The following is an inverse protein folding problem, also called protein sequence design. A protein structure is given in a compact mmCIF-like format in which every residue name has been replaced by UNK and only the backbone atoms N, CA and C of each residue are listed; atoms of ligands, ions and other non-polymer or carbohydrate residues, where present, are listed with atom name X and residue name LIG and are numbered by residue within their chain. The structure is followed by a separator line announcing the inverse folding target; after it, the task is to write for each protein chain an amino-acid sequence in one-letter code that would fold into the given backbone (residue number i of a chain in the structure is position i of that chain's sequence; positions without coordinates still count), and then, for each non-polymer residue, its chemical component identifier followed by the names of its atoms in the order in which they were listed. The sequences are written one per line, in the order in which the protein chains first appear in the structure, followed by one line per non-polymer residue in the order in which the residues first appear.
data_IF_147342442012
#
_entry.id   IF_147342442012
#
_cell.length_a   1.000
_cell.length_b   1.000
_cell.length_c   1.000
_cell.angle_alpha   90.00
_cell.angle_beta   90.00
_cell.angle_gamma   90.00
#
_symmetry.space_group_name_H-M   'P 1'
#
loop_
_entity.id
_entity.type
_entity.pdbx_description
1 polymer ?
#
# COMPACT_ATOMS: atom_id res chain seq x y z
N UNK A 1 -20.40 10.06 -9.87
CA UNK A 1 -19.08 9.27 -9.92
C UNK A 1 -18.69 8.35 -8.51
N UNK A 2 -17.61 7.42 -9.19
CA UNK A 2 -17.44 6.26 -8.33
C UNK A 2 -16.02 6.94 -7.36
N UNK A 3 -16.38 6.97 -6.10
CA UNK A 3 -15.51 7.23 -4.97
C UNK A 3 -14.20 7.04 -5.44
N UNK A 4 -13.17 7.69 -4.47
CA UNK A 4 -11.46 7.63 -4.53
C UNK A 4 -11.80 6.11 -4.36
N UNK A 5 -12.23 5.64 -3.42
CA UNK A 5 -12.25 4.09 -2.78
C UNK A 5 -12.33 2.94 -3.96
N UNK A 6 -13.43 3.18 -4.86
CA UNK A 6 -13.67 2.48 -5.81
C UNK A 6 -12.65 2.59 -6.96
N UNK A 7 -12.28 3.79 -7.52
CA UNK A 7 -11.38 3.57 -8.65
C UNK A 7 -10.20 2.94 -8.09
N UNK A 8 -9.29 3.32 -6.75
CA UNK A 8 -8.65 2.57 -6.30
C UNK A 8 -8.56 0.88 -6.65
N UNK A 9 -9.26 0.42 -5.73
CA UNK A 9 -9.91 -1.19 -5.82
C UNK A 9 -9.81 -1.39 -7.31
N UNK A 10 -10.74 -0.66 -8.19
CA UNK A 10 -10.37 -1.10 -9.69
C UNK A 10 -9.44 -1.20 -9.90
N UNK A 11 -8.46 0.20 -10.13
CA UNK A 11 -6.90 -0.01 -10.66
C UNK A 11 -6.18 -1.48 -9.99
N UNK A 12 -6.38 -2.03 -8.99
CA UNK A 12 -5.49 -3.00 -8.16
C UNK A 12 -6.20 -3.82 -8.78
N UNK A 13 -7.29 -4.47 -9.06
CA UNK A 13 -7.73 -5.59 -9.92
C UNK A 13 -7.49 -5.53 -11.56
N UNK A 14 -7.30 -4.06 -11.73
CA UNK A 14 -6.69 -4.10 -13.61
C UNK A 14 -5.05 -4.40 -13.40
N UNK A 15 -4.30 -3.66 -12.43
CA UNK A 15 -3.01 -4.38 -12.55
C UNK A 15 -2.94 -5.76 -12.28
N UNK A 16 -3.66 -6.52 -11.31
CA UNK A 16 -3.72 -7.92 -11.33
C UNK A 16 -4.20 -8.45 -12.47
N UNK A 17 -4.82 -8.25 -12.86
CA UNK A 17 -5.07 -8.79 -14.76
C UNK A 17 -4.15 -8.63 -15.99
N UNK A 18 -3.27 -7.12 -15.40
CA UNK A 18 -2.51 -6.80 -16.09
C UNK A 18 -1.15 -7.85 -16.13
N UNK A 19 -0.92 -8.32 -15.04
CA UNK A 19 0.11 -8.95 -14.42
C UNK A 19 0.50 -10.37 -15.33
N UNK A 20 -1.05 -10.61 -14.43
CA UNK A 20 -1.36 -12.55 -15.16
C UNK A 20 0.02 -12.85 -14.28
N UNK A 21 0.05 -12.66 -13.39
CA UNK A 21 1.18 -13.30 -12.37
C UNK A 21 2.78 -13.33 -13.21
N UNK A 22 2.88 -12.98 -14.30
CA UNK A 22 4.44 -12.45 -14.96
C UNK A 22 5.03 -12.15 -13.83
N UNK A 23 6.30 -12.54 -13.76
CA UNK A 23 7.59 -11.23 -12.69
C UNK A 23 8.10 -9.92 -13.02
N UNK A 24 8.51 -9.39 -12.40
CA UNK A 24 8.91 -7.80 -12.06
C UNK A 24 9.78 -7.80 -12.96
N UNK A 25 10.84 -8.94 -13.73
CA UNK A 25 11.49 -8.06 -14.27
C UNK A 25 11.03 -8.99 -15.96
N UNK A 26 10.44 -9.50 -16.05
CA UNK A 26 9.62 -9.91 -17.57
C UNK A 26 8.62 -8.81 -18.37
N UNK A 27 9.58 -8.75 -19.75
CA UNK A 27 8.40 -7.87 -20.25
C UNK A 27 6.75 -8.27 -20.44
N UNK A 28 6.32 -7.26 -20.21
CA UNK A 28 6.26 -5.46 -19.99
C UNK A 28 5.81 -5.36 -18.93
N UNK A 29 6.02 -5.90 -18.16
CA UNK A 29 5.91 -5.95 -16.41
C UNK A 29 6.71 -5.12 -15.83
N UNK A 30 8.12 -5.11 -16.25
CA UNK A 30 9.26 -4.30 -15.80
C UNK A 30 8.87 -2.58 -15.70
N UNK A 31 8.41 -2.46 -17.49
CA UNK A 31 7.65 -1.11 -18.14
C UNK A 31 6.77 -0.69 -17.44
N UNK A 32 5.58 -1.51 -16.59
CA UNK A 32 4.67 -0.29 -15.95
C UNK A 32 5.05 -0.88 -14.46
N UNK A 33 6.22 -1.21 -14.00
CA UNK A 33 6.84 -0.80 -12.64
C UNK A 33 7.89 0.44 -12.89
N UNK A 34 7.89 0.69 -14.06
CA UNK A 34 9.33 1.89 -14.20
C UNK A 34 8.14 3.11 -14.29
N UNK A 35 6.39 2.70 -14.88
CA UNK A 35 5.34 3.71 -14.98
C UNK A 35 5.39 3.98 -13.55
N UNK A 36 4.94 3.30 -12.15
CA UNK A 36 5.15 3.11 -10.31
C UNK A 36 6.08 4.11 -10.30
N UNK A 37 7.46 3.76 -10.56
CA UNK A 37 8.03 4.57 -9.99
C UNK A 37 8.34 6.28 -10.76
N UNK A 38 8.14 6.23 -11.58
CA UNK A 38 7.79 7.80 -12.49
C UNK A 38 6.78 8.25 -11.60
N UNK A 39 5.83 7.64 -11.66
CA UNK A 39 4.39 8.61 -11.26
C UNK A 39 5.11 9.10 -9.27
N UNK A 40 5.53 8.28 -8.68
CA UNK A 40 5.87 8.21 -7.35
C UNK A 40 7.30 9.62 -7.70
N UNK A 41 8.12 9.21 -8.10
CA UNK A 41 9.70 10.04 -8.48
C UNK A 41 8.46 11.70 -8.73
N UNK A 42 7.90 12.10 -9.83
CA UNK A 42 6.81 13.14 -10.04
C UNK A 42 6.46 13.83 -8.94
N UNK A 43 5.05 12.80 -8.50
CA UNK A 43 4.10 13.16 -7.28
C UNK A 43 5.02 13.81 -6.07
N UNK A 44 6.20 13.19 -5.63
CA UNK A 44 6.83 13.24 -4.25
C UNK A 44 8.38 14.59 -4.71
N UNK A 45 8.41 15.07 -5.95
CA UNK A 45 9.54 15.29 -6.54
C UNK A 45 10.87 14.82 -6.48
N UNK A 46 10.78 13.40 -6.41
CA UNK A 46 11.85 13.02 -6.60
C UNK A 46 12.48 12.13 -8.24
N UNK A 47 12.71 12.90 -8.89
CA UNK A 47 13.22 12.63 -9.71
C UNK A 47 14.06 11.36 -10.02
N UNK A 48 14.96 11.14 -9.16
CA UNK A 48 16.12 10.62 -9.13
C UNK A 48 15.40 8.96 -8.90
N UNK A 49 14.23 8.72 -8.69
CA UNK A 49 12.93 7.44 -9.05
C UNK A 49 12.94 7.24 -10.50
N UNK A 50 12.98 8.17 -11.49
CA UNK A 50 12.51 7.48 -12.76
C UNK A 50 13.37 6.93 -13.48
N UNK A 51 14.75 6.30 -12.83
CA UNK A 51 15.15 5.48 -13.71
C UNK A 51 14.70 3.89 -13.24
N UNK A 52 14.17 3.93 -12.37
CA UNK A 52 13.84 2.37 -11.67
C UNK A 52 12.54 1.94 -12.41
N UNK A 53 12.99 0.78 -12.53
CA UNK A 53 11.93 -0.37 -13.17
C UNK A 53 12.19 -1.91 -12.26
N UNK A 54 11.05 -2.55 -13.01
CA UNK A 54 11.42 -4.04 -12.59
C UNK A 54 12.61 -4.74 -12.72
N UNK A 55 13.45 -4.22 -13.02
CA UNK A 55 15.03 -5.03 -13.38
C UNK A 55 16.19 -3.96 -12.90
N UNK A 56 15.62 -2.80 -11.86
CA UNK A 56 16.93 -2.13 -10.66
C UNK A 56 17.21 -2.80 -9.64
N UNK A 57 18.64 -2.82 -9.03
CA UNK A 57 18.98 -3.65 -8.64
C UNK A 57 19.81 -2.19 -7.81
N UNK A 58 20.00 -2.61 -6.47
CA UNK A 58 20.53 -1.91 -5.50
C UNK A 58 22.78 -2.06 -5.84
N UNK A 59 23.08 -1.46 -4.85
CA UNK A 59 24.98 -1.80 -4.58
C UNK A 59 25.17 -3.63 -4.15
N UNK A 60 24.28 -3.86 -3.27
CA UNK A 60 24.44 -5.03 -3.15
C UNK A 60 23.70 -6.34 -4.32
N UNK A 61 23.10 -5.51 -5.10
CA UNK A 61 23.00 -7.07 -6.50
C UNK A 61 20.97 -6.95 -6.09
N UNK A 62 20.36 -6.73 -4.95
CA UNK A 62 19.03 -6.97 -4.92
C UNK A 62 18.40 -6.07 -5.30
N UNK A 63 17.05 -6.41 -5.70
CA UNK A 63 15.88 -5.71 -6.66
C UNK A 63 15.04 -4.80 -5.63
N UNK A 64 15.13 -4.08 -6.31
CA UNK A 64 14.65 -2.17 -5.60
C UNK A 64 12.89 -3.00 -5.24
N UNK A 65 12.42 -2.93 -4.50
CA UNK A 65 11.29 -3.25 -4.01
C UNK A 65 10.01 -2.08 -4.02
N UNK A 66 8.79 -2.55 -5.12
CA UNK A 66 8.23 -1.66 -5.59
C UNK A 66 6.91 -1.53 -5.03
N UNK A 67 6.40 -2.33 -3.92
CA UNK A 67 5.01 -2.76 -3.11
C UNK A 67 4.65 -1.14 -2.96
N UNK A 68 5.40 -0.26 -2.49
CA UNK A 68 4.40 1.14 -1.84
C UNK A 68 4.61 1.66 -3.37
N UNK A 69 5.51 1.59 -3.91
CA UNK A 69 5.33 2.39 -5.77
C UNK A 69 4.07 1.93 -5.89
N UNK A 70 3.57 1.08 -6.05
CA UNK A 70 2.34 0.21 -6.53
C UNK A 70 0.87 0.80 -5.91
N UNK A 71 1.05 1.03 -4.69
CA UNK A 71 -0.04 1.73 -3.87
C UNK A 71 -0.04 2.95 -4.40
N UNK A 72 1.47 3.78 -4.66
CA UNK A 72 1.32 5.27 -4.14
C UNK A 72 0.72 5.66 -5.94
N UNK A 73 0.96 4.66 -6.67
CA UNK A 73 0.48 4.39 -8.44
C UNK A 73 -0.89 4.38 -8.37
N UNK A 74 -1.61 3.94 -7.52
CA UNK A 74 -3.18 3.37 -7.34
C UNK A 74 -3.80 4.37 -7.05
N UNK A 75 -2.95 5.26 -5.62
CA UNK A 75 -3.60 6.49 -5.26
C UNK A 75 -3.63 8.04 -6.18
N UNK A 76 -2.48 7.88 -7.16
CA UNK A 76 -2.38 8.77 -7.98
C UNK A 76 -2.99 8.43 -8.99
N UNK A 77 -3.39 7.35 -9.45
CA UNK A 77 -4.67 7.46 -10.21
C UNK A 77 -6.19 7.44 -9.95
N UNK A 78 -6.53 6.89 -8.89
CA UNK A 78 -7.67 7.12 -8.10
C UNK A 78 -8.35 8.39 -7.62
N UNK A 79 -7.37 9.15 -7.82
CA UNK A 79 -7.45 10.57 -7.08
C UNK A 79 -7.10 11.96 -8.58
N UNK A 80 -6.53 11.66 -9.76
CA UNK A 80 -5.94 12.22 -10.29
C UNK A 80 -4.78 13.16 -10.27
N UNK A 81 -4.06 12.51 -8.85
CA UNK A 81 -2.54 13.29 -8.23
C UNK A 81 -2.60 14.33 -7.23
N UNK A 82 -3.43 14.23 -6.55
CA UNK A 82 -3.73 15.31 -5.98
C UNK A 82 -2.91 15.46 -5.03
N UNK A 83 -2.41 16.50 -4.29
CA UNK A 83 -1.16 16.86 -3.50
C UNK A 83 -1.03 16.63 -2.03
N UNK A 84 -2.32 15.78 -1.76
CA UNK A 84 -2.27 15.70 -0.12
C UNK A 84 -2.19 14.32 -0.12
N UNK A 85 -1.69 13.47 -0.62
CA UNK A 85 -1.34 12.09 -0.62
C UNK A 85 0.24 12.16 -0.22
N UNK A 86 0.95 11.78 0.59
CA UNK A 86 2.40 11.73 1.22
C UNK A 86 2.51 10.22 0.00
N UNK A 87 3.03 10.75 -1.16
CA UNK A 87 3.66 9.82 -2.23
C UNK A 87 5.01 9.40 -1.61
N UNK A 88 5.21 8.38 -1.22
CA UNK A 88 7.04 7.73 -1.13
C UNK A 88 6.99 6.33 -1.43
N UNK A 89 8.32 6.21 -1.56
CA UNK A 89 9.10 5.07 -1.97
C UNK A 89 8.78 4.02 -0.73
N UNK A 90 8.42 4.83 0.58
CA UNK A 90 8.24 3.62 1.98
C UNK A 90 6.49 3.96 2.00
N UNK A 91 6.24 2.69 2.40
CA UNK A 91 4.96 2.08 3.10
C UNK A 91 4.65 3.28 4.51
N UNK A 92 6.04 3.05 5.22
CA UNK A 92 5.85 4.24 6.60
C UNK A 92 5.34 5.84 6.35
N UNK A 93 5.94 6.03 5.36
CA UNK A 93 5.67 7.23 5.08
C UNK A 93 4.33 7.70 5.35
N UNK A 94 3.46 7.30 4.00
CA UNK A 94 1.94 7.56 4.13
C UNK A 94 0.99 7.14 5.03
N UNK A 95 1.57 5.84 5.29
CA UNK A 95 0.60 5.13 6.98
C UNK A 95 1.05 6.05 8.43
N UNK A 96 2.12 6.96 8.36
CA UNK A 96 2.31 7.73 9.24
C UNK A 96 1.65 9.23 9.35
N UNK A 97 1.49 9.56 8.22
CA UNK A 97 0.82 10.31 7.67
C UNK A 97 -0.94 10.35 7.33
N UNK A 98 -1.18 9.36 7.29
CA UNK A 98 -2.49 8.67 7.65
C UNK A 98 -2.92 8.67 9.28
N UNK A 99 -1.85 7.75 10.42
CA UNK A 99 -2.52 8.15 11.50
C UNK A 99 -2.51 9.33 12.16
N UNK A 100 -1.21 10.49 11.47
CA UNK A 100 -1.30 12.08 11.76
C UNK A 100 -2.73 12.71 11.81
N UNK A 101 -3.23 12.53 10.42
CA UNK A 101 -4.41 12.98 10.33
C UNK A 101 -5.72 12.07 10.67
N UNK A 102 -5.50 11.14 11.54
CA UNK A 102 -6.61 10.50 12.00
C UNK A 102 -6.52 12.00 13.66
N UNK A 103 -5.73 12.14 14.03
CA UNK A 103 -5.52 13.16 15.05
C UNK A 103 -6.19 14.53 15.04
N UNK A 104 -5.99 15.14 13.73
CA UNK A 104 -6.70 16.56 13.77
C UNK A 104 -7.65 17.14 13.37
N UNK A 105 -8.87 16.24 13.93
CA UNK A 105 -9.93 16.59 14.84
C UNK A 105 -11.10 16.52 13.02
N UNK A 106 -10.52 17.46 12.23
CA UNK A 106 -10.96 17.97 11.04
C UNK A 106 -11.27 16.95 9.93
N UNK A 107 -12.31 16.58 8.89
CA UNK A 107 -12.23 16.08 7.94
C UNK A 107 -10.98 15.96 6.93
N UNK A 108 -10.41 14.90 7.06
CA UNK A 108 -8.88 14.65 6.29
C UNK A 108 -9.67 13.20 4.81
N UNK A 109 -8.96 14.06 3.87
CA UNK A 109 -8.75 13.47 2.71
C UNK A 109 -8.61 11.69 2.97
N UNK A 110 -7.60 11.40 4.42
CA UNK A 110 -8.24 9.59 4.15
C UNK A 110 -6.99 9.96 5.60
N UNK A 111 -7.29 8.67 6.69
CA UNK A 111 -7.02 8.41 7.66
C UNK A 111 -6.60 7.31 7.40
N UNK A 112 -6.07 6.81 8.64
CA UNK A 112 -5.72 5.65 9.11
C UNK A 112 -6.37 5.10 10.30
N UNK A 113 -6.57 3.50 10.96
CA UNK A 113 -7.33 3.48 12.15
C UNK A 113 -6.55 2.35 12.54
N UNK A 114 -6.25 1.58 13.91
CA UNK A 114 -5.83 0.85 14.53
C UNK A 114 -6.80 -0.80 13.89
N UNK A 115 -5.84 -1.68 13.19
CA UNK A 115 -6.50 -2.67 12.46
C UNK A 115 -7.17 -3.48 13.32
N UNK A 116 -8.02 -3.82 12.81
CA UNK A 116 -9.44 -4.58 14.07
C UNK A 116 -10.54 -3.89 14.23
N UNK A 117 -10.36 -2.46 14.18
CA UNK A 117 -11.05 -1.57 14.67
C UNK A 117 -12.46 -1.10 14.14
N UNK A 118 -12.47 -1.33 13.05
CA UNK A 118 -13.26 -0.97 11.42
C UNK A 118 -13.44 -1.96 10.57
N UNK A 119 -14.67 -2.90 10.41
CA UNK A 119 -14.75 -3.63 9.33
C UNK A 119 -13.72 -2.96 8.42
N UNK A 120 -13.50 -4.07 7.54
CA UNK A 120 -12.54 -4.01 6.32
C UNK A 120 -13.48 -3.17 5.33
N UNK A 121 -13.08 -2.59 4.05
CA UNK A 121 -13.99 -2.14 3.00
C UNK A 121 -13.05 -2.13 1.22
N UNK A 122 -13.57 -1.70 0.70
CA UNK A 122 -13.16 -1.79 -0.92
C UNK A 122 -12.57 -1.00 -0.50
N UNK A 123 -11.52 -0.40 -1.15
CA UNK A 123 -10.72 0.61 -1.18
C UNK A 123 -9.69 0.84 0.08
N UNK A 124 -9.90 0.62 0.70
CA UNK A 124 -8.73 0.24 2.36
C UNK A 124 -7.65 -0.17 1.92
N UNK A 125 -6.53 0.56 2.20
CA UNK A 125 -5.44 -0.15 2.20
C UNK A 125 -4.95 -0.45 3.53
N UNK A 126 -4.48 -2.14 3.71
CA UNK A 126 -4.06 -2.82 5.17
C UNK A 126 -2.58 -2.67 5.09
N UNK A 127 -2.21 -2.46 6.00
CA UNK A 127 -1.10 -2.18 6.70
C UNK A 127 -0.31 -3.63 7.80
N UNK A 128 1.07 -3.96 7.28
CA UNK A 128 1.63 -4.69 7.83
C UNK A 128 3.16 -4.39 7.98
N UNK A 129 3.45 -4.58 9.36
CA UNK A 129 4.97 -4.49 9.79
C UNK A 129 5.28 -5.94 9.11
N UNK A 130 6.15 -5.90 8.29
CA UNK A 130 7.31 -7.32 7.68
C UNK A 130 8.79 -7.02 8.30
N UNK A 131 8.74 -8.14 9.06
CA UNK A 131 10.59 -8.93 9.23
C UNK A 131 11.35 -8.82 7.80
N UNK A 132 12.66 -8.22 8.31
CA UNK A 132 13.63 -9.05 7.12
C UNK A 132 13.53 -8.56 5.62
N UNK A 133 12.92 -7.23 5.40
CA UNK A 133 12.45 -6.92 4.12
C UNK A 133 13.89 -6.09 3.58
N UNK A 134 14.86 -6.09 4.58
CA UNK A 134 15.36 -5.29 3.42
C UNK A 134 15.85 -3.87 2.70
N UNK A 135 15.07 -3.41 3.37
CA UNK A 135 14.51 -1.99 3.29
C UNK A 135 15.43 -0.80 4.07
N UNK A 136 16.40 -1.17 4.46
CA UNK A 136 17.55 -0.73 5.26
C UNK A 136 17.17 -0.17 6.51
N UNK A 137 15.64 -0.40 6.76
CA UNK A 137 14.98 0.69 7.95
C UNK A 137 15.16 -0.67 9.13
N UNK A 138 15.33 -0.04 10.35
CA UNK A 138 15.31 -0.84 11.66
C UNK A 138 14.45 -1.97 11.56
N UNK A 139 14.82 -3.30 11.79
CA UNK A 139 14.28 -4.74 12.09
C UNK A 139 13.61 -4.94 13.37
N UNK A 140 12.60 -4.16 13.56
CA UNK A 140 11.76 -4.19 14.84
C UNK A 140 10.35 -4.38 14.73
N UNK A 141 9.40 -5.12 15.31
CA UNK A 141 8.02 -5.15 15.67
C UNK A 141 7.31 -3.67 15.47
N UNK A 142 6.61 -3.42 15.10
CA UNK A 142 5.95 -2.11 14.47
C UNK A 142 4.72 -2.31 14.44
N UNK A 143 4.13 -1.78 15.67
CA UNK A 143 2.62 -1.62 16.23
C UNK A 143 1.64 0.11 15.42
N UNK A 144 1.10 -0.04 15.91
CA UNK A 144 0.46 1.60 15.85
C UNK A 144 0.69 2.61 16.79
N UNK A 145 0.91 2.17 18.13
CA UNK A 145 1.67 3.18 18.72
C UNK A 145 3.17 3.65 18.17
N UNK A 146 3.80 2.50 18.16
CA UNK A 146 5.50 2.79 17.48
C UNK A 146 5.47 3.50 16.16
N UNK A 147 4.35 3.02 14.79
CA UNK A 147 4.44 3.83 14.21
C UNK A 147 4.26 5.26 14.22
N UNK A 148 3.79 5.87 15.29
CA UNK A 148 3.36 7.27 15.30
C UNK A 148 5.05 7.97 15.59
N UNK A 149 5.71 7.16 16.11
CA UNK A 149 7.24 8.05 16.60
C UNK A 149 8.43 7.60 15.81
N UNK A 150 8.19 6.30 14.69
CA UNK A 150 9.15 5.84 14.65
C UNK A 150 9.30 5.96 13.03
N UNK A 151 10.15 6.74 12.36
CA UNK A 151 10.34 6.25 10.56
C UNK A 151 11.61 6.36 10.25
N UNK A 152 12.04 5.76 9.12
CA UNK A 152 10.90 4.54 8.37
C UNK A 152 11.26 3.83 9.41
N UNK A 153 10.96 2.81 8.43
CA UNK A 153 10.19 1.24 9.36
C UNK A 153 9.95 0.32 8.07
N UNK A 154 10.13 -0.72 8.29
CA UNK A 154 10.01 -1.90 7.23
C UNK A 154 8.23 -2.30 7.29
N UNK A 155 7.67 -2.16 6.19
CA UNK A 155 6.43 -2.41 6.02
C UNK A 155 6.18 -2.40 4.95
N UNK A 156 4.75 -3.31 4.49
CA UNK A 156 3.68 -3.69 2.82
C UNK A 156 2.56 -3.31 3.29
N UNK A 157 1.76 -3.26 2.29
CA UNK A 157 0.33 -2.61 2.18
C UNK A 157 -0.09 -2.97 0.92
N UNK A 158 -1.41 -3.49 1.29
CA UNK A 158 -2.28 -3.92 -0.09
C UNK A 158 -3.55 -3.20 -0.06
N UNK A 159 -3.74 -3.23 -1.32
CA UNK A 159 -5.56 -2.98 -1.22
C UNK A 159 -6.66 -3.39 -1.24
N UNK A 160 -7.39 -3.42 -0.34
CA UNK A 160 -8.58 -4.44 -0.50
C UNK A 160 -9.71 -4.05 -1.61
N UNK A 161 -9.66 -4.96 -2.25
CA UNK A 161 -10.38 -5.23 -3.44
C UNK A 161 -11.85 -5.82 -3.10
N UNK A 162 -12.06 -6.77 -2.08
CA UNK A 162 -13.63 -7.23 -1.50
C UNK A 162 -13.19 -7.54 -0.56
N UNK A 163 -14.61 -6.95 0.11
CA UNK A 163 -14.76 -7.53 1.58
C UNK A 163 -16.11 -7.92 1.97
N UNK A 164 -16.55 -9.22 2.45
CA UNK A 164 -17.72 -9.79 2.95
C UNK A 164 -17.78 -10.10 4.24
N UNK A 165 -18.38 -11.15 4.38
CA UNK A 165 -18.72 -11.45 5.73
C UNK A 165 -17.73 -12.01 6.84
N UNK A 166 -17.14 -12.23 6.14
CA UNK A 166 -16.06 -13.86 6.64
C UNK A 166 -14.84 -13.48 5.84
N UNK A 167 -14.31 -12.65 4.66
CA UNK A 167 -13.47 -12.85 4.25
C UNK A 167 -13.38 -11.51 3.71
N UNK A 168 -12.07 -10.68 3.19
CA UNK A 168 -11.64 -10.06 2.33
C UNK A 168 -10.96 -9.99 1.26
N UNK A 169 -10.65 -9.49 0.20
CA UNK A 169 -9.63 -9.60 -1.05
C UNK A 169 -8.75 -8.65 -0.86
N UNK A 170 -7.17 -9.37 -0.89
CA UNK A 170 -6.45 -7.79 -1.03
C UNK A 170 -5.38 -7.77 -2.60
N UNK A 171 -4.93 -6.81 -2.93
CA UNK A 171 -4.23 -6.80 -4.09
C UNK A 171 -2.96 -5.90 -3.09
N UNK A 172 -1.88 -6.53 -3.54
CA UNK A 172 -0.63 -5.84 -3.60
C UNK A 172 0.35 -6.17 -4.47
N UNK A 173 1.24 -4.79 -5.27
CA UNK A 173 2.23 -4.91 -6.07
C UNK A 173 3.62 -5.94 -4.85
N UNK A 174 5.02 -6.66 -5.84
CA UNK A 174 6.29 -6.86 -5.25
C UNK A 174 5.58 -7.57 -4.51
N UNK A 175 4.48 -8.78 -4.64
CA UNK A 175 4.31 -9.63 -3.69
C UNK A 175 4.83 -11.16 -4.17
N UNK A 176 6.17 -11.67 -3.95
CA UNK A 176 6.57 -12.36 -4.26
C UNK A 176 7.12 -11.99 -6.20
N UNK A 177 7.16 -11.11 -6.38
CA UNK A 177 8.00 -10.12 -7.36
C UNK A 177 6.95 -10.36 -8.36
N UNK A 178 5.73 -10.34 -8.40
CA UNK A 178 4.81 -10.34 -8.88
C UNK A 178 3.47 -9.10 -7.72
N UNK A 179 2.55 -8.78 -8.87
CA UNK A 179 0.86 -8.18 -8.53
C UNK A 179 -0.04 -9.76 -8.07
N UNK A 180 -0.25 -9.77 -6.96
CA UNK A 180 -0.61 -10.87 -6.30
C UNK A 180 -1.80 -10.54 -5.52
N UNK A 181 -3.19 -11.03 -5.83
CA UNK A 181 -4.11 -11.23 -4.87
C UNK A 181 -3.90 -12.57 -3.04
N UNK A 182 -3.99 -11.59 -2.11
CA UNK A 182 -4.29 -12.22 -1.12
C UNK A 182 -5.81 -12.50 -0.32
N UNK A 183 -6.13 -13.49 0.38
CA UNK A 183 -7.36 -12.93 1.13
C UNK A 183 -6.78 -13.15 3.03
N UNK A 184 -7.58 -12.30 3.30
CA UNK A 184 -8.08 -12.28 5.04
C UNK A 184 -9.13 -13.08 5.37
N UNK A 185 -8.84 -13.42 6.41
CA UNK A 185 -10.79 -14.00 7.56
C UNK A 185 -10.54 -13.07 8.18
N UNK A 186 -12.23 -12.92 8.27
CA UNK A 186 -12.98 -11.46 9.05
C UNK A 186 -13.51 -12.50 10.10
N UNK A 187 -13.99 -11.41 11.04
CA UNK A 187 -15.24 -11.96 12.23
C UNK A 187 -17.07 -11.45 11.15
N UNK A 188 -17.57 -11.89 12.03
CA UNK A 188 -18.58 -11.99 11.66
C UNK A 188 -19.59 -10.11 11.55
N UNK A 189 -18.85 -9.35 12.01
CA UNK A 189 -18.69 -7.84 12.22
C UNK A 189 -17.69 -7.41 10.73
N UNK A 190 -16.85 -8.24 9.89
CA UNK A 190 -16.52 -8.19 8.73
C UNK A 190 -14.96 -7.13 9.43
N UNK A 191 -14.47 -7.97 10.70
CA UNK A 191 -13.25 -7.00 10.65
C UNK A 191 -12.42 -7.73 11.04
N UNK A 192 -10.34 -7.71 10.90
CA UNK A 192 -9.82 -8.61 10.46
C UNK A 192 -9.64 -9.59 12.04
N UNK A 193 -9.90 -10.69 11.82
CA UNK A 193 -9.57 -11.38 13.39
C UNK A 193 -8.11 -12.09 13.40
N UNK A 194 -7.26 -12.36 12.93
CA UNK A 194 -5.95 -12.79 12.56
C UNK A 194 -5.13 -11.67 12.34
N UNK A 195 -4.16 -10.85 13.26
CA UNK A 195 -3.21 -10.11 12.60
C UNK A 195 -2.31 -10.63 12.45
N UNK A 196 -1.63 -11.95 13.00
CA UNK A 196 -0.28 -12.67 12.50
C UNK A 196 -0.19 -12.70 11.11
N UNK A 197 1.14 -12.71 10.81
CA UNK A 197 1.57 -13.38 9.53
C UNK A 197 3.39 -13.83 10.20
N UNK A 198 3.19 -15.09 9.12
CA UNK A 198 4.64 -15.70 9.41
C UNK A 198 5.86 -14.54 9.46
N UNK A 199 6.14 -13.46 9.35
CA UNK A 199 7.45 -12.71 8.90
C UNK A 199 6.51 -11.49 9.47
N UNK A 200 5.35 -11.64 10.21
CA UNK A 200 5.22 -9.52 10.48
C UNK A 200 3.99 -9.68 11.42
N UNK A 201 3.06 -8.61 11.18
CA UNK A 201 1.45 -8.56 11.73
C UNK A 201 1.25 -7.13 10.90
N UNK A 202 -0.52 -7.27 10.96
CA UNK A 202 -1.23 -6.00 10.47
C UNK A 202 -1.11 -5.22 12.04
N UNK A 203 -1.56 -4.37 11.25
CA UNK A 203 -1.47 -2.79 12.80
C UNK A 203 -2.40 -2.01 12.36
N UNK A 204 -1.91 -1.45 11.20
CA UNK A 204 -3.09 -0.56 10.56
C UNK A 204 -4.08 -0.75 9.08
N UNK A 205 -4.95 0.09 9.23
CA UNK A 205 -5.81 0.36 7.60
C UNK A 205 -5.87 1.49 7.31
N UNK A 206 -5.76 2.10 6.38
CA UNK A 206 -6.03 3.13 5.60
C UNK A 206 -7.32 3.51 4.81
N UNK A 207 -8.18 4.62 5.19
CA UNK A 207 -9.47 4.58 4.76
C UNK A 207 -9.42 6.40 3.81
N UNK A 208 -9.80 6.26 2.82
CA UNK A 208 -9.91 7.54 1.64
C UNK A 208 -11.71 7.97 2.23
N UNK A 209 -11.47 9.20 2.49
CA UNK A 209 -12.88 9.88 2.72
C UNK A 209 -14.04 9.47 1.46
N UNK A 210 -15.04 9.34 2.15
CA UNK A 210 -16.45 9.54 0.96
C UNK A 210 -16.27 10.74 -0.03
N UNK A 211 -16.40 11.23 -0.85
CA UNK A 211 -15.64 11.87 -2.04
C UNK A 211 -16.69 12.97 -1.80
N UNK A 212 -15.89 13.94 -1.38
CA UNK A 212 -16.29 15.61 -0.78
C UNK A 212 -16.33 16.09 -2.36
N UNK A 213 -17.75 15.65 -2.96
CA UNK A 213 -17.80 16.63 -4.52
C UNK A 213 -17.85 18.18 -3.95
#
# INVERSE_FOLDING_TARGET
MKSVAERLAAWAEGEEARFLGRLEDEEPCNGWIAEYWRIVGDAAGRLHYRHVDGRTVDENGDRWAWSAAFVSAGVWVATGGAPWFAYCEWHSTYVRDAIQRASEGEPQPYRAFPIGTLPLRRGDIVVQWRAGIGDGARDAPIGWEAAQRIAPFTSHGDIVVSAGADRAELIGGNLADTVKRRTLVLDGAGRLVDTGQERGHWFALIRFADDHI
#
